data_IF_935750167717
#
_entry.id   IF_935750167717
#
_cell.length_a   1.000
_cell.length_b   1.000
_cell.length_c   1.000
_cell.angle_alpha   90.00
_cell.angle_beta   90.00
_cell.angle_gamma   90.00
#
_symmetry.space_group_name_H-M   'P 1'
#
loop_
_entity.id
_entity.type
_entity.pdbx_description
1 polymer ?
#
# COMPACT_ATOMS: atom_id res chain seq x y z
N UNK A 1 9.97 5.52 -28.88
CA UNK A 1 9.33 4.31 -29.84
C UNK A 1 10.26 3.24 -28.96
N UNK A 2 9.47 2.15 -28.46
CA UNK A 2 10.29 0.57 -28.39
C UNK A 2 9.98 -0.01 -29.78
N UNK A 3 11.63 -0.33 -30.56
CA UNK A 3 11.16 -0.85 -31.69
C UNK A 3 11.67 -2.49 -31.83
N UNK A 4 10.79 -3.55 -31.67
CA UNK A 4 10.87 -5.19 -31.56
C UNK A 4 11.85 -5.20 -32.27
N UNK A 5 13.66 -6.13 -32.24
CA UNK A 5 13.75 -6.54 -33.22
C UNK A 5 13.79 -7.60 -33.65
N UNK A 6 13.53 -9.00 -32.44
CA UNK A 6 13.45 -10.35 -32.23
C UNK A 6 12.05 -10.60 -31.22
N UNK A 7 11.10 -11.65 -31.48
CA UNK A 7 10.16 -12.22 -30.41
C UNK A 7 10.53 -13.76 -30.41
N UNK A 8 10.69 -14.27 -29.26
CA UNK A 8 10.76 -15.66 -28.84
C UNK A 8 9.93 -16.11 -28.33
N UNK A 9 9.48 -17.37 -27.95
CA UNK A 9 7.97 -18.28 -27.55
C UNK A 9 7.87 -19.46 -27.14
N UNK A 10 7.28 -20.20 -26.32
CA UNK A 10 7.54 -21.74 -25.95
C UNK A 10 6.71 -22.41 -27.59
N UNK A 11 6.81 -23.63 -27.61
CA UNK A 11 5.71 -24.19 -28.66
C UNK A 11 4.67 -24.20 -27.74
N UNK A 12 3.09 -23.56 -28.34
CA UNK A 12 2.03 -23.82 -28.16
C UNK A 12 1.88 -22.61 -26.97
N UNK A 13 1.96 -21.29 -27.12
CA UNK A 13 2.36 -19.66 -26.24
C UNK A 13 0.60 -19.24 -25.47
N UNK A 14 1.09 -18.71 -24.64
CA UNK A 14 0.02 -18.62 -23.95
C UNK A 14 0.03 -17.06 -23.96
N UNK A 15 -0.34 -15.85 -24.11
CA UNK A 15 -0.22 -14.76 -24.27
C UNK A 15 -1.46 -14.16 -23.17
N UNK A 16 -0.37 -13.88 -22.01
CA UNK A 16 -0.92 -13.17 -21.05
C UNK A 16 -0.87 -11.52 -20.61
N UNK A 17 -2.26 -10.65 -20.05
CA UNK A 17 -2.66 -9.62 -20.67
C UNK A 17 -3.67 -9.35 -19.34
N UNK A 18 -3.56 -7.96 -19.06
CA UNK A 18 -4.77 -7.27 -18.12
C UNK A 18 -4.93 -5.94 -18.66
N UNK A 19 -5.59 -5.52 -17.83
CA UNK A 19 -6.59 -3.60 -17.77
C UNK A 19 -5.75 -2.94 -16.44
N UNK A 20 -6.13 -1.82 -16.49
CA UNK A 20 -6.36 -1.09 -15.43
C UNK A 20 -7.76 -0.34 -15.68
N UNK A 21 -8.31 0.20 -14.52
CA UNK A 21 -9.51 1.13 -14.74
C UNK A 21 -10.09 1.32 -13.41
N UNK A 22 -11.34 1.53 -13.16
CA UNK A 22 -12.17 1.86 -11.82
C UNK A 22 -11.82 0.63 -10.65
N UNK A 23 -11.00 1.16 -9.37
CA UNK A 23 -10.44 -0.35 -8.63
C UNK A 23 -11.94 -0.55 -8.21
N UNK A 24 -11.70 -1.61 -7.44
CA UNK A 24 -10.58 -2.69 -7.61
C UNK A 24 -10.43 -3.72 -8.54
N UNK A 25 -9.21 -3.27 -9.20
CA UNK A 25 -8.49 -3.87 -10.15
C UNK A 25 -7.69 -5.39 -10.04
N UNK A 26 -7.45 -6.10 -11.01
CA UNK A 26 -6.23 -6.90 -10.74
C UNK A 26 -4.72 -6.45 -10.11
N UNK A 27 -4.45 -5.16 -10.96
CA UNK A 27 -3.17 -4.29 -10.09
C UNK A 27 -3.39 -3.88 -8.79
N UNK A 28 -4.85 -3.07 -8.50
CA UNK A 28 -4.85 -2.92 -6.92
C UNK A 28 -4.72 -4.38 -6.02
N UNK A 29 -5.56 -4.97 -6.83
CA UNK A 29 -5.57 -6.49 -5.62
C UNK A 29 -3.68 -7.21 -5.44
N UNK A 30 -3.37 -7.16 -6.60
CA UNK A 30 -1.78 -7.57 -6.26
C UNK A 30 -1.12 -6.38 -5.73
N UNK A 31 -1.18 -4.48 -5.17
CA UNK A 31 -0.58 -4.12 -4.39
C UNK A 31 -1.12 -4.04 -2.84
N UNK A 32 -2.27 -4.85 -2.63
CA UNK A 32 -2.75 -4.67 -1.62
C UNK A 32 -2.06 -6.24 -0.80
N UNK A 33 -1.90 -7.31 -1.97
CA UNK A 33 -0.51 -8.14 -1.47
C UNK A 33 0.85 -7.80 -1.42
N UNK A 34 1.43 -6.93 -1.90
CA UNK A 34 2.48 -6.62 -1.96
C UNK A 34 2.61 -5.67 -0.29
N UNK A 35 1.03 -4.96 0.16
CA UNK A 35 1.49 -4.32 1.35
C UNK A 35 1.45 -4.87 2.27
N UNK A 36 1.31 -6.38 2.60
CA UNK A 36 1.67 -6.64 3.58
C UNK A 36 3.31 -6.79 3.45
N UNK A 37 3.98 -6.74 2.75
CA UNK A 37 5.58 -7.21 2.94
C UNK A 37 5.83 -5.42 3.76
N UNK A 38 5.35 -4.30 3.33
CA UNK A 38 5.49 -3.11 4.30
C UNK A 38 5.62 -3.27 5.19
N UNK A 39 4.61 -3.67 5.56
CA UNK A 39 3.66 -3.55 6.92
C UNK A 39 5.02 -3.94 7.96
N UNK A 40 5.66 -5.15 8.23
CA UNK A 40 7.08 -5.39 9.00
C UNK A 40 7.82 -4.31 8.96
N UNK A 41 7.87 -4.04 7.82
CA UNK A 41 9.06 -2.60 7.69
C UNK A 41 8.64 -1.34 8.59
N UNK A 42 7.51 -0.59 8.41
CA UNK A 42 7.05 -0.22 9.22
C UNK A 42 6.87 -0.02 10.55
N UNK A 43 6.26 -1.59 11.12
CA UNK A 43 6.65 -1.86 12.50
C UNK A 43 7.87 -1.58 12.96
N UNK A 44 8.84 -2.14 12.23
CA UNK A 44 10.18 -2.02 12.74
C UNK A 44 10.71 -0.51 13.04
N UNK A 45 10.06 0.47 12.41
CA UNK A 45 10.64 1.89 12.77
C UNK A 45 9.74 2.17 13.91
N UNK A 46 8.34 2.03 13.89
CA UNK A 46 7.27 2.06 14.33
C UNK A 46 6.33 1.69 15.52
N UNK A 47 6.89 0.79 16.31
CA UNK A 47 6.65 -0.43 16.85
C UNK A 47 5.04 0.11 18.15
N UNK A 48 4.65 1.25 17.82
CA UNK A 48 3.21 1.76 18.41
C UNK A 48 2.01 1.03 17.05
N UNK A 49 2.33 1.00 15.62
CA UNK A 49 1.65 0.58 14.41
C UNK A 49 1.26 -1.04 14.59
N UNK A 50 -0.18 -0.98 14.92
CA UNK A 50 -1.18 -2.67 14.37
C UNK A 50 -0.68 -3.43 13.36
N UNK A 51 -1.63 -2.28 12.79
CA UNK A 51 -1.72 -2.90 11.51
C UNK A 51 -1.76 -1.21 10.43
N UNK A 52 -1.35 -1.60 8.97
CA UNK A 52 -1.49 -0.86 7.84
C UNK A 52 -2.01 -1.16 6.87
N UNK A 53 -3.33 -0.31 6.39
CA UNK A 53 -4.05 -0.52 4.97
C UNK A 53 -4.05 0.16 3.46
N UNK A 54 -4.12 -0.05 2.68
CA UNK A 54 -4.25 0.43 1.68
C UNK A 54 -5.14 0.84 1.13
N UNK A 55 -6.67 1.05 0.82
CA UNK A 55 -7.38 0.28 0.23
C UNK A 55 -7.52 0.60 -1.08
N UNK A 56 -8.14 -0.29 -1.62
CA UNK A 56 -8.28 -0.42 -3.37
C UNK A 56 -9.16 1.17 -3.48
N UNK A 57 -10.07 1.36 -3.17
CA UNK A 57 -11.12 2.38 -3.60
C UNK A 57 -10.46 3.68 -3.59
N UNK A 58 -9.14 3.28 -2.48
CA UNK A 58 -8.43 4.92 -2.41
C UNK A 58 -7.38 4.67 -3.63
N UNK A 59 -7.69 4.03 -4.89
CA UNK A 59 -6.31 3.98 -6.20
C UNK A 59 -5.00 3.32 -5.04
N UNK A 60 -5.46 2.38 -4.22
CA UNK A 60 -4.21 1.64 -4.13
C UNK A 60 -3.16 2.52 -3.06
N UNK A 61 -3.46 3.39 -3.07
CA UNK A 61 -2.05 4.55 -2.29
C UNK A 61 -2.28 5.82 -2.43
N UNK A 62 -3.50 6.11 -2.11
CA UNK A 62 -3.86 7.89 -2.03
C UNK A 62 -4.68 7.76 -0.95
N UNK A 63 -4.88 7.00 -0.21
CA UNK A 63 -5.94 6.70 1.32
C UNK A 63 -4.73 5.72 2.27
N UNK A 64 -4.49 5.68 3.50
CA UNK A 64 -3.97 4.78 4.37
C UNK A 64 -4.90 5.05 5.39
N UNK A 65 -5.09 3.71 5.91
CA UNK A 65 -5.89 3.60 7.41
C UNK A 65 -5.03 2.89 8.02
N UNK A 66 -4.50 3.47 9.65
CA UNK A 66 -3.27 2.78 10.76
C UNK A 66 -3.77 3.07 11.83
N UNK A 67 -3.90 1.87 12.52
CA UNK A 67 -4.61 1.22 13.70
C UNK A 67 -2.82 0.92 14.84
N UNK A 68 -3.04 1.99 15.40
CA UNK A 68 -2.21 2.13 16.72
C UNK A 68 -2.11 1.77 18.05
N UNK A 69 -1.30 1.10 18.84
CA UNK A 69 -1.24 1.56 20.49
C UNK A 69 -0.81 3.10 20.89
N UNK A 70 -1.72 3.80 20.94
CA UNK A 70 -1.32 5.25 21.24
C UNK A 70 -1.17 4.92 22.69
N UNK A 71 0.09 5.90 23.18
CA UNK A 71 1.23 6.33 24.71
C UNK A 71 1.16 7.15 25.01
N UNK A 72 0.85 8.16 24.06
CA UNK A 72 0.91 9.75 24.70
C UNK A 72 0.01 10.80 23.68
N UNK A 73 -0.55 11.73 23.96
CA UNK A 73 -1.16 12.98 23.39
C UNK A 73 -0.43 13.10 22.84
N UNK A 74 -1.19 13.36 21.47
CA UNK A 74 -0.23 14.04 20.20
C UNK A 74 0.37 12.71 19.37
N UNK A 75 0.18 11.63 19.74
CA UNK A 75 1.32 10.40 19.58
C UNK A 75 0.58 10.15 17.40
N UNK A 76 -0.20 10.19 17.61
CA UNK A 76 -1.07 9.76 16.13
C UNK A 76 -0.33 11.14 15.46
N UNK A 77 0.15 12.22 15.46
CA UNK A 77 0.56 13.09 14.64
C UNK A 77 1.72 12.92 13.98
N UNK A 78 2.66 11.94 14.98
CA UNK A 78 4.19 11.35 14.61
C UNK A 78 3.80 10.29 13.61
N UNK A 79 2.84 9.48 13.77
CA UNK A 79 2.85 8.49 12.78
C UNK A 79 2.19 8.91 11.28
N UNK A 80 1.34 10.06 11.57
CA UNK A 80 1.09 10.72 10.40
C UNK A 80 2.45 11.24 8.85
N UNK A 81 3.07 11.84 10.36
CA UNK A 81 4.31 12.33 9.76
C UNK A 81 5.20 11.41 8.95
N UNK A 82 5.38 10.51 10.10
CA UNK A 82 5.73 9.14 9.45
C UNK A 82 5.44 8.26 8.37
N UNK A 83 4.09 8.37 7.98
CA UNK A 83 4.08 7.95 6.90
C UNK A 83 4.05 8.56 5.69
N UNK A 84 4.21 9.88 5.92
CA UNK A 84 4.24 10.48 4.46
C UNK A 84 6.03 11.12 4.32
N UNK A 85 7.02 10.51 5.16
CA UNK A 85 8.41 11.13 5.55
C UNK A 85 8.81 9.35 5.35
N UNK A 86 8.30 8.18 5.53
CA UNK A 86 9.32 7.19 6.14
C UNK A 86 10.10 6.42 5.06
N UNK A 87 8.80 5.73 4.31
CA UNK A 87 8.71 5.27 2.75
C UNK A 87 8.03 6.36 1.39
N UNK A 88 9.24 6.12 0.67
CA UNK A 88 8.51 6.46 -1.09
C UNK A 88 7.95 6.42 -1.18
N UNK A 89 7.11 5.14 -1.40
CA UNK A 89 5.80 4.84 -1.42
C UNK A 89 4.56 5.01 -1.42
N UNK A 90 4.55 5.89 0.12
CA UNK A 90 3.89 6.58 0.67
C UNK A 90 3.55 7.72 0.88
N UNK A 91 4.79 8.27 -0.13
CA UNK A 91 5.32 9.64 -0.02
C UNK A 91 3.81 10.88 -0.66
N UNK A 92 3.02 9.86 -1.68
CA UNK A 92 2.14 10.33 -2.52
C UNK A 92 0.40 10.32 -1.50
N UNK A 93 0.77 9.42 -0.76
CA UNK A 93 -0.58 9.22 0.12
C UNK A 93 -1.49 10.64 0.42
N UNK A 94 -2.55 10.72 0.02
CA UNK A 94 -2.61 12.34 0.67
C UNK A 94 -3.65 12.12 1.35
N UNK A 95 -4.48 11.00 1.94
CA UNK A 95 -5.60 11.17 2.98
C UNK A 95 -4.60 10.14 4.23
N UNK A 96 -4.70 10.14 5.42
CA UNK A 96 -4.21 9.50 6.31
C UNK A 96 -4.75 9.41 7.50
N UNK A 97 -6.12 8.47 7.94
CA UNK A 97 -6.93 7.80 8.59
C UNK A 97 -6.11 7.36 9.85
N UNK A 98 -5.69 7.81 11.35
CA UNK A 98 -5.36 7.44 12.92
C UNK A 98 -5.95 6.68 13.38
N UNK A 99 -6.15 5.39 13.54
CA UNK A 99 -7.31 4.86 14.66
C UNK A 99 -6.50 3.93 15.76
N UNK A 100 -7.06 3.68 16.99
CA UNK A 100 -6.27 3.02 18.65
C UNK A 100 -6.87 1.20 17.03
N UNK A 101 -5.71 0.15 18.55
CA UNK A 101 -6.21 -0.90 18.15
C UNK A 101 -7.66 -1.71 18.48
N UNK A 102 -8.34 -1.29 18.70
CA UNK A 102 -9.92 -1.72 18.71
C UNK A 102 -10.35 -1.44 17.43
N UNK A 103 -9.90 -0.79 16.58
CA UNK A 103 -10.67 -0.70 15.28
C UNK A 103 -9.99 -2.08 14.19
N UNK A 104 -10.67 -2.57 13.33
CA UNK A 104 -10.28 -2.89 12.13
C UNK A 104 -9.93 -1.81 11.40
N UNK A 105 -8.51 -2.01 10.51
CA UNK A 105 -8.43 -1.16 9.57
C UNK A 105 -8.93 -1.21 7.84
N UNK A 106 -9.11 -2.55 7.71
CA UNK A 106 -10.05 -2.79 6.63
C UNK A 106 -11.17 -3.19 6.65
#
# INVERSE_FOLDING_TARGET
MFTVTHITHRKDPIYHSTYTGRPPDEPAILGVALNEVFVPILQKQFPEIVDFYLPPEGCSYRMAVVTMKKQYPGHAKRVMMGVWSFLRQFMYTKFVIVCDDDVNAR
#
